data_IF_227988251758
#
_entry.id   IF_227988251758
#
_cell.length_a   1.000
_cell.length_b   1.000
_cell.length_c   1.000
_cell.angle_alpha   90.00
_cell.angle_beta   90.00
_cell.angle_gamma   90.00
#
_symmetry.space_group_name_H-M   'P 1'
#
loop_
_entity.id
_entity.type
_entity.pdbx_description
1 polymer ?
#
# COMPACT_ATOMS: atom_id res chain seq x y z
N UNK A 1 68.14 -37.98 2.60
CA UNK A 1 66.81 -37.27 1.85
C UNK A 1 66.51 -35.63 1.40
N UNK A 2 66.42 -35.76 -0.26
CA UNK A 2 67.72 -34.77 -0.52
C UNK A 2 66.56 -33.88 -0.62
N UNK A 3 67.35 -32.23 0.01
CA UNK A 3 66.83 -31.17 -0.36
C UNK A 3 65.67 -30.72 -2.05
N UNK A 4 66.34 -31.33 -2.40
CA UNK A 4 65.19 -31.26 -4.00
C UNK A 4 63.68 -31.58 -3.69
N UNK A 5 63.57 -32.50 -2.73
CA UNK A 5 61.92 -32.88 -2.40
C UNK A 5 61.21 -31.79 -1.32
N UNK A 6 62.03 -31.42 -0.48
CA UNK A 6 61.05 -29.84 0.33
C UNK A 6 60.98 -28.66 -1.04
N UNK A 7 62.00 -28.46 -1.50
CA UNK A 7 61.88 -27.58 -2.56
C UNK A 7 60.57 -27.74 -3.77
N UNK A 8 60.67 -28.57 -4.02
CA UNK A 8 59.25 -29.22 -4.52
C UNK A 8 57.89 -29.17 -4.45
N UNK A 9 58.21 -29.82 -2.97
CA UNK A 9 56.60 -29.44 -1.33
C UNK A 9 56.32 -28.11 -1.37
N UNK A 10 57.74 -27.38 -1.25
CA UNK A 10 57.45 -25.66 -1.34
C UNK A 10 56.96 -25.39 -2.28
N UNK A 11 57.43 -25.69 -3.70
CA UNK A 11 56.56 -25.26 -4.85
C UNK A 11 55.28 -25.45 -5.18
N UNK A 12 55.28 -26.60 -4.62
CA UNK A 12 53.58 -27.38 -5.31
C UNK A 12 52.74 -26.55 -4.37
N UNK A 13 53.51 -26.33 -2.88
CA UNK A 13 51.94 -25.52 -1.64
C UNK A 13 51.87 -23.99 -2.32
N UNK A 14 52.84 -23.41 -2.91
CA UNK A 14 53.04 -21.93 -3.36
C UNK A 14 52.09 -21.97 -4.94
N UNK A 15 52.14 -22.90 -5.27
CA UNK A 15 51.52 -23.00 -6.51
C UNK A 15 49.81 -23.20 -6.46
N UNK A 16 49.58 -24.09 -5.22
CA UNK A 16 48.39 -24.37 -5.08
C UNK A 16 47.44 -23.07 -4.13
N UNK A 17 48.62 -22.34 -3.40
CA UNK A 17 48.25 -21.22 -2.81
C UNK A 17 48.06 -19.86 -3.88
N UNK A 18 48.63 -19.64 -4.74
CA UNK A 18 48.75 -18.77 -5.69
C UNK A 18 47.27 -19.16 -6.96
N UNK A 19 47.11 -20.30 -7.02
CA UNK A 19 45.97 -21.11 -8.30
C UNK A 19 44.62 -20.59 -7.29
N UNK A 20 44.52 -20.82 -5.43
CA UNK A 20 43.15 -21.03 -4.99
C UNK A 20 43.00 -19.37 -4.90
N UNK A 21 44.13 -18.68 -4.87
CA UNK A 21 44.01 -16.85 -4.69
C UNK A 21 43.62 -15.92 -5.95
N UNK A 22 44.15 -16.76 -7.09
CA UNK A 22 43.72 -16.40 -8.55
C UNK A 22 42.67 -16.77 -8.81
N UNK A 23 41.51 -18.19 -8.54
CA UNK A 23 40.56 -18.65 -8.52
C UNK A 23 39.52 -18.11 -8.18
N UNK A 24 39.68 -17.50 -6.63
CA UNK A 24 39.22 -16.48 -6.02
C UNK A 24 38.98 -15.35 -6.14
N UNK A 25 40.14 -14.67 -6.94
CA UNK A 25 39.63 -13.02 -7.64
C UNK A 25 39.11 -13.25 -8.90
N UNK A 26 39.26 -14.65 -9.98
CA UNK A 26 38.35 -14.60 -10.99
C UNK A 26 37.17 -15.01 -11.27
N UNK A 27 36.85 -15.79 -9.85
CA UNK A 27 35.35 -15.77 -9.15
C UNK A 27 34.75 -14.61 -9.11
N UNK A 28 35.58 -13.97 -8.23
CA UNK A 28 35.15 -12.69 -7.77
C UNK A 28 34.76 -11.58 -8.71
N UNK A 29 35.50 -11.68 -9.60
CA UNK A 29 35.48 -10.54 -10.33
C UNK A 29 34.06 -11.02 -11.62
N UNK A 30 33.78 -11.94 -11.87
CA UNK A 30 32.78 -12.91 -12.22
C UNK A 30 30.97 -12.46 -11.84
N UNK A 31 30.34 -11.67 -12.48
CA UNK A 31 29.07 -11.13 -12.06
C UNK A 31 28.14 -12.07 -11.70
N UNK A 32 28.21 -13.52 -12.74
CA UNK A 32 27.43 -14.55 -12.32
C UNK A 32 27.60 -15.43 -10.60
N UNK A 33 29.11 -15.18 -10.79
CA UNK A 33 29.52 -15.74 -9.19
C UNK A 33 28.80 -14.62 -7.83
N UNK A 34 28.85 -13.80 -8.49
CA UNK A 34 28.54 -12.50 -7.49
C UNK A 34 26.87 -12.84 -7.12
N UNK A 35 26.27 -12.89 -8.30
CA UNK A 35 24.95 -12.85 -8.22
C UNK A 35 24.34 -14.34 -7.32
N UNK A 36 25.17 -15.40 -7.74
CA UNK A 36 24.63 -16.83 -6.72
C UNK A 36 25.56 -16.32 -5.24
N UNK A 37 26.47 -15.81 -5.02
CA UNK A 37 26.67 -15.63 -3.58
C UNK A 37 25.79 -14.39 -3.20
N UNK A 38 25.04 -13.28 -3.94
CA UNK A 38 24.19 -12.65 -3.13
C UNK A 38 22.66 -13.12 -2.75
N UNK A 39 22.49 -14.47 -3.65
CA UNK A 39 21.62 -15.59 -3.51
C UNK A 39 21.59 -16.15 -2.44
N UNK A 40 22.87 -16.70 -2.12
CA UNK A 40 23.32 -17.81 -0.77
C UNK A 40 23.28 -16.86 0.21
N UNK A 41 23.73 -15.55 0.17
CA UNK A 41 23.14 -14.90 1.59
C UNK A 41 22.03 -14.51 2.08
N UNK A 42 20.98 -14.17 0.75
CA UNK A 42 19.89 -14.10 0.91
C UNK A 42 19.16 -15.29 1.81
N UNK A 43 19.23 -16.67 1.27
CA UNK A 43 18.48 -17.99 1.61
C UNK A 43 18.82 -18.48 2.86
N UNK A 44 20.77 -17.77 3.02
CA UNK A 44 21.01 -18.91 4.25
C UNK A 44 20.85 -17.83 5.86
N UNK A 45 21.06 -16.13 5.24
CA UNK A 45 21.41 -15.58 6.64
C UNK A 45 20.31 -14.50 6.57
N UNK A 46 19.67 -14.26 5.90
CA UNK A 46 18.69 -12.86 5.93
C UNK A 46 17.05 -13.36 5.69
N UNK A 47 16.84 -14.14 5.01
CA UNK A 47 15.16 -14.56 4.59
C UNK A 47 14.85 -15.51 6.27
N UNK A 48 15.72 -16.26 6.77
CA UNK A 48 15.64 -16.77 7.85
C UNK A 48 15.38 -16.10 9.42
N UNK A 49 16.34 -15.10 9.12
CA UNK A 49 16.14 -13.80 10.10
C UNK A 49 14.68 -12.55 10.22
N UNK A 50 13.82 -13.01 8.78
CA UNK A 50 12.69 -12.69 8.45
C UNK A 50 11.38 -13.61 9.05
N UNK A 51 12.00 -14.97 9.28
CA UNK A 51 11.15 -15.77 9.42
C UNK A 51 10.85 -17.13 8.28
N UNK A 52 11.53 -16.84 6.94
CA UNK A 52 11.50 -17.24 6.23
C UNK A 52 12.78 -18.83 5.88
N UNK A 53 12.39 -19.82 6.12
CA UNK A 53 13.52 -20.91 5.93
C UNK A 53 13.09 -22.15 4.39
N UNK A 54 13.79 -21.58 3.69
CA UNK A 54 13.77 -21.98 2.28
C UNK A 54 15.19 -23.12 1.78
N UNK A 55 14.66 -24.43 1.96
CA UNK A 55 15.86 -24.92 0.98
C UNK A 55 16.58 -24.49 0.09
N UNK A 56 17.35 -24.59 -0.91
CA UNK A 56 17.88 -24.52 -2.12
C UNK A 56 17.36 -24.93 -3.47
N UNK A 57 16.51 -26.07 -3.13
CA UNK A 57 15.44 -26.60 -4.08
C UNK A 57 14.26 -26.45 -4.44
N UNK A 58 14.06 -25.75 -3.20
CA UNK A 58 12.56 -25.01 -3.06
C UNK A 58 12.54 -23.57 -3.85
N UNK A 59 13.45 -22.87 -3.54
CA UNK A 59 14.09 -21.48 -3.95
C UNK A 59 14.26 -21.77 -5.43
N UNK A 60 14.82 -22.84 -5.94
CA UNK A 60 14.77 -23.26 -7.24
C UNK A 60 13.31 -23.16 -8.09
N UNK A 61 12.50 -23.82 -7.27
CA UNK A 61 10.90 -23.78 -8.10
C UNK A 61 10.25 -22.35 -8.24
N UNK A 62 10.53 -21.63 -7.25
CA UNK A 62 9.65 -20.65 -7.67
C UNK A 62 10.26 -19.49 -8.45
N UNK A 63 9.61 -19.43 -9.33
CA UNK A 63 9.81 -18.39 -10.44
C UNK A 63 10.40 -17.13 -10.66
N UNK A 64 9.64 -16.60 -9.58
CA UNK A 64 9.15 -15.03 -9.03
C UNK A 64 9.72 -14.76 -8.15
N UNK A 65 10.93 -13.68 -7.82
CA UNK A 65 11.03 -14.06 -6.70
C UNK A 65 10.43 -12.24 -5.53
N UNK A 66 9.42 -12.21 -6.36
CA UNK A 66 8.84 -11.37 -5.61
C UNK A 66 7.71 -12.02 -4.84
N UNK A 67 6.80 -13.25 -4.97
CA UNK A 67 6.55 -14.24 -3.92
C UNK A 67 7.50 -14.63 -2.68
N UNK A 68 8.58 -14.93 -2.49
CA UNK A 68 10.06 -15.03 -1.88
C UNK A 68 9.53 -13.42 -0.90
N UNK A 69 9.32 -12.61 -1.08
CA UNK A 69 9.39 -11.38 -0.79
C UNK A 69 7.97 -11.11 -0.02
N UNK A 70 6.59 -11.50 -0.44
CA UNK A 70 5.26 -11.39 0.15
C UNK A 70 5.45 -12.58 1.20
N UNK A 71 6.16 -13.85 1.03
CA UNK A 71 6.25 -14.87 1.83
C UNK A 71 6.76 -14.05 2.97
N UNK A 72 8.38 -13.40 2.85
CA UNK A 72 8.76 -12.75 4.23
C UNK A 72 7.86 -11.91 5.21
N UNK A 73 7.39 -10.67 4.06
CA UNK A 73 6.73 -9.84 4.86
C UNK A 73 5.29 -10.02 5.70
N UNK A 74 4.84 -11.85 5.21
CA UNK A 74 3.63 -12.48 6.09
C UNK A 74 3.84 -13.57 7.07
N UNK A 75 5.46 -13.24 6.95
CA UNK A 75 6.24 -14.93 7.65
C UNK A 75 5.76 -15.01 8.97
N UNK A 76 5.74 -13.84 9.91
CA UNK A 76 6.02 -13.73 11.54
C UNK A 76 5.70 -12.39 11.56
N UNK A 77 4.59 -12.45 13.04
CA UNK A 77 3.93 -10.78 12.92
C UNK A 77 5.51 -10.10 13.09
N UNK A 78 5.09 -9.05 12.17
CA UNK A 78 6.05 -7.46 12.47
C UNK A 78 7.30 -7.91 11.68
N UNK A 79 7.50 -8.90 11.12
CA UNK A 79 8.08 -8.58 9.74
C UNK A 79 8.20 -7.76 8.76
N UNK A 80 7.23 -7.18 8.32
CA UNK A 80 6.75 -6.36 7.87
C UNK A 80 7.70 -4.93 8.03
N UNK A 81 7.83 -4.52 9.72
CA UNK A 81 8.50 -3.29 9.83
C UNK A 81 9.83 -3.37 9.44
N UNK A 82 10.59 -4.53 9.53
CA UNK A 82 11.88 -4.12 8.48
C UNK A 82 12.10 -3.76 7.24
N UNK A 83 11.21 -2.81 7.26
CA UNK A 83 11.40 -2.47 5.52
C UNK A 83 12.55 -2.28 4.76
N UNK A 84 13.74 -2.13 5.54
CA UNK A 84 14.68 -1.97 4.63
C UNK A 84 15.29 -3.01 4.81
N UNK A 85 15.59 -3.78 5.54
CA UNK A 85 15.77 -5.13 4.88
C UNK A 85 15.10 -6.26 4.14
N UNK A 86 13.26 -6.02 4.36
CA UNK A 86 12.73 -6.74 3.34
C UNK A 86 13.57 -5.97 1.78
N UNK A 87 13.62 -4.55 1.72
CA UNK A 87 14.36 -4.17 0.34
C UNK A 87 15.46 -4.70 -0.10
N UNK A 88 16.25 -4.75 1.16
CA UNK A 88 17.84 -5.09 0.75
C UNK A 88 17.74 -6.68 0.40
N UNK A 89 16.99 -7.75 0.88
CA UNK A 89 16.80 -9.13 0.42
C UNK A 89 16.28 -9.08 -1.11
N UNK A 90 15.20 -7.91 -1.50
CA UNK A 90 14.75 -8.23 -2.72
C UNK A 90 16.02 -7.64 -3.62
N UNK A 91 16.90 -6.76 -3.39
CA UNK A 91 17.62 -6.57 -4.16
C UNK A 91 18.63 -7.85 -4.50
N UNK A 92 18.81 -8.15 -3.20
CA UNK A 92 19.98 -9.39 -3.53
C UNK A 92 19.36 -10.45 -3.93
N UNK A 93 17.86 -10.74 -4.19
CA UNK A 93 16.89 -11.75 -5.25
C UNK A 93 17.08 -11.29 -6.48
N UNK A 94 17.57 -10.17 -6.72
CA UNK A 94 17.32 -9.25 -8.19
C UNK A 94 16.66 -8.45 -8.20
N UNK A 95 15.70 -8.02 -7.46
CA UNK A 95 14.17 -7.40 -7.53
C UNK A 95 14.77 -5.55 -7.00
N UNK A 96 15.55 -5.26 -7.98
CA UNK A 96 16.19 -3.73 -8.19
C UNK A 96 15.55 -2.51 -8.91
N UNK A 97 14.93 -2.80 -9.05
CA UNK A 97 14.15 -1.55 -10.22
C UNK A 97 13.83 -0.48 -9.15
N UNK A 98 13.19 0.24 -9.56
CA UNK A 98 12.39 0.95 -9.15
C UNK A 98 10.61 0.48 -8.84
N UNK A 99 10.40 -0.26 -9.75
CA UNK A 99 9.21 -0.49 -9.59
C UNK A 99 9.16 -1.44 -9.30
N UNK A 100 9.76 -2.38 -8.99
CA UNK A 100 10.09 -4.21 -8.52
C UNK A 100 9.96 -3.03 -6.56
N UNK A 101 10.85 -2.28 -6.48
CA UNK A 101 10.61 -2.03 -4.54
C UNK A 101 9.45 -1.13 -4.56
N UNK A 102 8.37 -0.38 -5.62
CA UNK A 102 7.45 0.21 -5.28
C UNK A 102 6.51 -1.21 -4.97
N UNK A 103 6.61 -1.83 -5.70
CA UNK A 103 5.36 -3.16 -5.84
C UNK A 103 5.66 -3.92 -4.06
N UNK A 104 7.03 -3.84 -3.54
CA UNK A 104 7.36 -4.28 -2.08
C UNK A 104 7.19 -3.62 -1.63
N UNK A 105 7.00 -2.16 -1.72
CA UNK A 105 6.45 -1.31 -0.38
C UNK A 105 5.07 -1.10 -0.46
N UNK A 106 4.39 -1.53 -1.42
CA UNK A 106 3.01 -1.66 -1.21
C UNK A 106 2.27 -2.97 -0.80
N UNK A 107 3.13 -4.31 -1.08
CA UNK A 107 3.14 -5.21 -0.25
C UNK A 107 2.69 -5.30 0.88
N UNK A 108 4.18 -4.55 1.67
CA UNK A 108 3.83 -3.92 2.85
C UNK A 108 3.12 -3.08 3.60
N UNK A 109 2.70 -2.72 2.69
CA UNK A 109 1.69 -1.34 2.90
C UNK A 109 0.56 -2.18 3.43
N UNK A 110 0.16 -2.91 2.22
CA UNK A 110 -1.27 -3.65 2.90
C UNK A 110 -0.97 -4.81 3.73
N UNK A 111 -0.03 -5.00 4.15
CA UNK A 111 0.39 -6.03 5.20
C UNK A 111 0.12 -5.02 7.11
N UNK A 112 0.90 -3.92 6.60
CA UNK A 112 0.54 -3.27 7.75
C UNK A 112 -0.92 -2.38 8.36
N UNK A 113 -1.59 -2.47 7.31
CA UNK A 113 -2.70 -2.18 6.76
C UNK A 113 -3.88 -3.43 7.70
N UNK A 114 -3.69 -4.04 7.47
CA UNK A 114 -3.94 -5.85 8.31
C UNK A 114 -3.50 -5.71 9.44
N UNK A 115 -2.49 -5.54 9.83
CA UNK A 115 -1.81 -5.57 11.35
C UNK A 115 -2.59 -4.29 12.02
N UNK A 116 -3.47 -3.41 11.90
CA UNK A 116 -3.83 -2.38 12.00
C UNK A 116 -2.49 -1.14 12.38
N UNK A 117 -1.41 -1.18 11.79
CA UNK A 117 -0.15 -0.47 11.76
C UNK A 117 -0.59 0.57 10.51
N UNK A 118 -1.52 1.20 11.11
CA UNK A 118 -1.94 2.74 10.00
C UNK A 118 -1.01 3.73 9.46
N UNK A 119 -0.56 4.06 10.32
CA UNK A 119 0.96 5.14 10.67
C UNK A 119 2.02 4.55 9.72
N UNK A 120 2.67 3.50 9.89
CA UNK A 120 3.11 2.30 9.12
C UNK A 120 2.78 2.99 7.47
N UNK A 121 1.52 1.94 7.53
CA UNK A 121 0.56 2.10 6.19
C UNK A 121 0.63 3.42 5.49
N UNK A 122 0.27 4.73 6.33
CA UNK A 122 0.15 5.86 5.62
C UNK A 122 1.59 6.33 5.23
N UNK A 123 2.56 6.24 6.12
CA UNK A 123 3.77 6.62 5.92
C UNK A 123 4.57 6.20 4.22
N UNK A 124 4.33 4.89 3.95
CA UNK A 124 4.76 4.14 2.80
C UNK A 124 3.61 4.80 1.66
N UNK A 125 2.09 5.05 1.91
CA UNK A 125 1.69 5.83 1.06
C UNK A 125 1.93 6.76 0.36
N UNK A 126 2.57 7.84 1.79
CA UNK A 126 3.06 8.98 1.03
C UNK A 126 4.63 9.10 0.27
N UNK A 127 5.19 7.80 1.16
CA UNK A 127 6.59 8.18 0.14
C UNK A 127 6.34 7.50 -1.32
N UNK A 128 5.27 6.87 -1.32
CA UNK A 128 5.27 6.33 -2.92
C UNK A 128 4.54 7.10 -3.59
N UNK A 129 3.55 7.87 -3.16
CA UNK A 129 2.33 9.10 -3.69
C UNK A 129 3.85 10.19 -4.11
N UNK A 130 4.64 10.76 -3.63
CA UNK A 130 6.01 11.57 -3.42
C UNK A 130 6.74 11.37 -4.81
N UNK A 131 7.07 9.65 -4.71
CA UNK A 131 7.76 9.05 -5.84
C UNK A 131 7.10 9.00 -7.24
N UNK A 132 5.65 9.80 -7.07
CA UNK A 132 4.52 9.52 -8.66
C UNK A 132 4.31 8.53 -9.04
N UNK A 133 4.88 7.84 -8.21
CA UNK A 133 3.78 6.32 -8.31
C UNK A 133 3.07 5.79 -8.10
N UNK A 134 1.57 5.41 -9.54
CA UNK A 134 0.64 4.99 -9.51
C UNK A 134 -0.03 3.71 -8.51
N UNK A 135 0.48 4.74 -7.08
CA UNK A 135 0.56 3.60 -5.81
C UNK A 135 -0.54 2.66 -5.93
N UNK A 136 -2.12 2.93 -5.91
CA UNK A 136 -2.62 2.09 -6.19
C UNK A 136 -3.74 2.64 -7.84
N UNK A 137 -3.57 1.99 -8.77
CA UNK A 137 -5.00 2.79 -9.69
C UNK A 137 -6.29 2.17 -9.04
N UNK A 138 -6.87 3.13 -8.31
CA UNK A 138 -8.11 3.46 -7.55
C UNK A 138 -9.09 2.66 -8.62
N UNK A 139 -9.47 2.62 -9.55
CA UNK A 139 -10.34 1.87 -10.56
C UNK A 139 -10.01 0.29 -10.79
N UNK A 140 -8.37 -0.07 -10.24
CA UNK A 140 -8.69 -1.13 -10.25
C UNK A 140 -8.85 -1.68 -9.44
N UNK A 141 -8.36 -1.11 -8.26
CA UNK A 141 -8.69 -1.49 -6.61
C UNK A 141 -10.61 -1.56 -6.61
N UNK A 142 -11.45 -0.48 -7.01
CA UNK A 142 -12.80 -0.63 -6.95
C UNK A 142 -13.18 -1.91 -7.99
N UNK A 143 -12.42 -2.02 -9.15
CA UNK A 143 -12.85 -3.39 -9.77
C UNK A 143 -12.99 -4.53 -8.84
N UNK A 144 -11.81 -4.50 -8.44
CA UNK A 144 -11.52 -5.96 -7.54
C UNK A 144 -12.76 -5.73 -6.31
N UNK A 145 -13.06 -4.94 -5.31
CA UNK A 145 -13.90 -4.59 -4.51
C UNK A 145 -15.17 -4.41 -5.26
N UNK A 146 -15.99 -4.43 -6.71
CA UNK A 146 -16.80 -4.46 -6.79
C UNK A 146 -17.29 -5.87 -6.91
N UNK A 147 -16.15 -6.89 -7.47
CA UNK A 147 -16.53 -8.24 -7.69
C UNK A 147 -16.55 -8.75 -5.90
N UNK A 148 -15.69 -8.64 -5.28
CA UNK A 148 -15.50 -9.08 -3.76
C UNK A 148 -16.66 -8.41 -3.46
N UNK A 149 -17.38 -7.96 -2.97
CA UNK A 149 -18.61 -7.08 -2.78
C UNK A 149 -20.17 -7.45 -3.40
N UNK A 150 -20.04 -7.81 -4.71
CA UNK A 150 -21.54 -7.40 -5.18
C UNK A 150 -22.02 -6.11 -5.42
N UNK A 151 -21.17 -5.16 -5.03
CA UNK A 151 -21.93 -3.83 -4.57
C UNK A 151 -20.98 -3.23 -5.67
N UNK A 152 -22.02 -1.96 -6.28
CA UNK A 152 -21.43 -0.91 -7.45
C UNK A 152 -21.21 0.37 -6.19
N UNK A 153 -19.91 0.88 -6.51
CA UNK A 153 -20.11 2.30 -6.13
C UNK A 153 -21.42 3.25 -6.34
N UNK A 154 -21.75 4.18 -5.69
CA UNK A 154 -22.71 5.08 -5.66
C UNK A 154 -22.33 5.31 -7.61
N UNK A 155 -23.49 5.33 -8.59
CA UNK A 155 -23.17 6.25 -9.62
C UNK A 155 -22.96 7.24 -9.75
N UNK A 156 -21.73 7.63 -9.78
CA UNK A 156 -21.57 9.46 -9.95
C UNK A 156 -22.17 9.49 -11.53
N UNK A 157 -22.46 10.26 -11.77
CA UNK A 157 -23.26 10.98 -13.39
C UNK A 157 -21.90 11.65 -13.55
N UNK A 158 -21.15 10.77 -14.72
CA UNK A 158 -19.48 11.39 -15.39
C UNK A 158 -20.12 11.91 -16.50
N UNK A 159 -21.39 12.04 -16.74
CA UNK A 159 -22.28 12.89 -18.29
C UNK A 159 -21.40 14.52 -17.39
N UNK A 160 -20.88 15.15 -17.03
CA UNK A 160 -20.31 16.45 -16.80
C UNK A 160 -18.36 16.62 -16.96
N UNK A 161 -17.69 15.35 -16.54
CA UNK A 161 -16.08 14.92 -16.69
C UNK A 161 -15.81 15.03 -18.54
N UNK A 162 -15.44 16.52 -18.96
CA UNK A 162 -15.25 16.36 -20.25
C UNK A 162 -13.71 16.18 -20.19
N UNK A 163 -13.85 15.01 -21.19
CA UNK A 163 -12.92 14.12 -21.84
C UNK A 163 -11.20 15.38 -21.70
N UNK A 164 -10.56 15.29 -21.05
CA UNK A 164 -9.70 15.43 -21.68
C UNK A 164 -9.38 14.56 -22.23
N UNK A 165 -9.14 14.29 -23.86
CA UNK A 165 -8.84 14.10 -24.87
C UNK A 165 -7.31 14.02 -24.79
N UNK A 166 -6.24 13.33 -24.61
CA UNK A 166 -4.44 13.66 -24.70
C UNK A 166 -5.01 14.55 -26.20
N UNK A 167 -3.50 15.67 -26.56
CA UNK A 167 -3.65 15.64 -27.73
C UNK A 167 -3.02 14.41 -28.71
N UNK A 168 -4.03 14.08 -29.88
CA UNK A 168 -2.86 13.35 -30.87
C UNK A 168 -1.91 13.68 -31.63
N UNK A 169 -0.97 14.01 -31.35
CA UNK A 169 0.59 14.47 -32.32
C UNK A 169 -0.31 13.98 -33.74
N UNK A 170 -0.87 15.15 -34.75
CA UNK A 170 -0.29 14.36 -36.38
C UNK A 170 -1.08 15.82 -36.84
N UNK A 171 -0.09 16.05 -37.67
CA UNK A 171 -0.21 17.53 -39.25
C UNK A 171 -0.82 17.27 -39.59
N UNK A 172 -2.04 17.96 -39.73
CA UNK A 172 -2.24 18.71 -41.51
C UNK A 172 -3.96 19.10 -41.18
N UNK A 173 -4.01 20.07 -41.69
CA UNK A 173 -5.60 20.75 -42.04
C UNK A 173 -6.43 20.28 -41.98
N UNK A 174 -7.16 21.72 -40.96
CA UNK A 174 -8.63 22.72 -41.57
C UNK A 174 -8.74 23.79 -40.71
N UNK A 175 -8.55 24.77 -41.86
CA UNK A 175 -9.37 26.09 -41.41
C UNK A 175 -10.88 26.30 -41.21
N UNK A 176 -11.47 26.97 -40.85
CA UNK A 176 -13.25 27.38 -40.41
C UNK A 176 -13.58 26.56 -39.07
N UNK A 177 -13.13 27.42 -38.23
CA UNK A 177 -14.91 27.97 -37.36
C UNK A 177 -14.18 28.94 -36.14
N UNK A 178 -14.17 30.24 -36.54
CA UNK A 178 -14.04 31.54 -35.72
C UNK A 178 -15.56 31.11 -35.23
N UNK A 179 -15.87 32.19 -34.05
CA UNK A 179 -16.88 32.76 -33.78
C UNK A 179 -18.09 31.76 -32.89
N UNK A 180 -17.37 31.60 -31.35
CA UNK A 180 -18.37 31.50 -30.27
C UNK A 180 -17.84 31.86 -29.03
N UNK A 181 -17.11 33.20 -29.07
CA UNK A 181 -16.74 33.34 -27.93
C UNK A 181 -17.92 34.50 -27.68
N UNK A 182 -18.84 34.16 -26.69
CA UNK A 182 -20.11 34.96 -26.21
C UNK A 182 -21.40 34.10 -25.52
N UNK A 183 -21.04 34.71 -24.40
CA UNK A 183 -22.77 34.61 -23.53
C UNK A 183 -22.73 33.58 -23.19
N UNK A 184 -22.90 32.47 -22.03
CA UNK A 184 -23.81 31.48 -21.02
C UNK A 184 -23.40 32.02 -19.67
N UNK A 185 -24.22 33.05 -19.38
CA UNK A 185 -23.89 32.64 -17.79
C UNK A 185 -25.34 32.31 -17.44
N UNK A 186 -24.48 31.20 -16.18
CA UNK A 186 -25.59 30.52 -15.32
C UNK A 186 -26.54 29.19 -15.76
N UNK A 187 -25.77 28.29 -16.06
CA UNK A 187 -26.27 27.01 -15.15
C UNK A 187 -25.69 26.33 -14.56
N UNK A 188 -25.06 26.80 -13.65
CA UNK A 188 -24.85 26.22 -12.46
C UNK A 188 -25.45 24.73 -12.07
N UNK A 189 -25.16 23.42 -11.65
CA UNK A 189 -25.49 21.92 -12.12
C UNK A 189 -26.19 21.81 -10.57
N UNK A 190 -27.36 21.87 -9.78
CA UNK A 190 -28.04 21.58 -8.58
C UNK A 190 -26.96 20.32 -7.79
N UNK A 191 -26.95 19.64 -8.97
CA UNK A 191 -25.84 17.93 -8.48
C UNK A 191 -24.60 18.13 -7.83
N UNK A 192 -23.54 19.34 -8.95
CA UNK A 192 -22.55 19.09 -8.59
C UNK A 192 -22.06 19.62 -7.27
N UNK A 193 -23.30 20.50 -6.46
CA UNK A 193 -22.97 21.28 -5.84
C UNK A 193 -23.21 20.55 -4.41
N UNK A 194 -24.47 19.05 -4.66
CA UNK A 194 -24.82 18.08 -3.56
C UNK A 194 -23.75 17.24 -3.01
N UNK A 195 -22.96 16.69 -4.62
CA UNK A 195 -21.40 16.24 -4.41
C UNK A 195 -20.33 16.36 -3.57
N UNK A 196 -20.34 18.18 -4.26
CA UNK A 196 -19.06 18.56 -3.37
C UNK A 196 -19.32 18.58 -1.97
N UNK A 197 -20.70 18.96 -1.20
CA UNK A 197 -20.92 18.64 0.50
C UNK A 197 -21.12 17.41 0.88
N UNK A 198 -21.37 16.99 -0.03
CA UNK A 198 -20.73 15.49 0.75
C UNK A 198 -19.74 14.61 0.67
N UNK A 199 -18.78 14.54 -0.45
CA UNK A 199 -17.60 15.03 -0.27
C UNK A 199 -16.87 15.24 0.71
N UNK A 200 -16.95 17.19 1.30
CA UNK A 200 -16.80 17.72 2.05
C UNK A 200 -17.05 16.93 3.49
N UNK A 201 -18.28 16.79 3.72
CA UNK A 201 -18.54 16.02 4.77
C UNK A 201 -17.59 15.20 5.29
N UNK A 202 -17.49 14.41 4.50
CA UNK A 202 -17.02 12.51 4.42
C UNK A 202 -14.92 13.20 4.67
N UNK A 203 -14.73 14.42 3.84
CA UNK A 203 -13.59 14.57 4.18
C UNK A 203 -12.84 14.81 5.25
N UNK A 204 -14.05 15.69 6.06
CA UNK A 204 -13.92 15.93 7.48
C UNK A 204 -13.58 14.87 8.25
N UNK A 205 -14.21 14.28 7.53
CA UNK A 205 -14.56 12.69 8.71
C UNK A 205 -13.19 11.92 8.42
N UNK A 206 -12.44 11.95 7.18
CA UNK A 206 -11.08 11.33 7.00
C UNK A 206 -9.84 12.16 7.28
N UNK A 207 -9.51 13.59 7.18
CA UNK A 207 -8.58 13.93 6.58
C UNK A 207 -8.54 15.02 8.75
N UNK A 208 -7.27 15.02 8.71
CA UNK A 208 -7.30 16.06 9.53
C UNK A 208 -6.69 17.53 9.15
N UNK A 209 -7.86 18.55 9.99
CA UNK A 209 -7.26 20.11 9.20
C UNK A 209 -6.31 20.35 9.30
N UNK A 210 -6.06 21.36 8.19
CA UNK A 210 -4.70 21.91 7.71
C UNK A 210 -4.27 22.96 8.64
N UNK A 211 -4.55 23.01 10.11
CA UNK A 211 -4.69 24.10 11.30
C UNK A 211 -3.53 24.40 11.79
N UNK A 212 -2.43 25.15 11.36
CA UNK A 212 -1.11 25.71 12.80
C UNK A 212 -1.07 27.35 11.73
N UNK A 213 -1.01 27.19 10.50
CA UNK A 213 -0.28 28.55 9.60
C UNK A 213 -0.83 28.95 8.71
N UNK A 214 -2.07 29.84 8.50
CA UNK A 214 -2.71 30.40 6.90
C UNK A 214 -3.43 29.08 6.47
N UNK A 215 -4.51 29.36 6.83
CA UNK A 215 -5.60 28.32 6.06
C UNK A 215 -6.26 29.08 4.73
N UNK A 216 -5.94 28.66 3.74
CA UNK A 216 -6.96 28.42 2.41
C UNK A 216 -8.58 27.72 2.99
N UNK A 217 -9.58 28.70 3.38
CA UNK A 217 -10.50 27.98 3.31
C UNK A 217 -10.83 26.59 2.35
N UNK A 218 -11.24 25.47 3.08
CA UNK A 218 -11.67 23.92 2.41
C UNK A 218 -11.73 24.12 0.89
N UNK A 219 -12.94 25.05 0.81
CA UNK A 219 -13.71 26.04 -0.74
C UNK A 219 -12.61 26.01 -1.60
N UNK A 220 -11.91 26.69 -0.71
CA UNK A 220 -10.52 27.21 -1.73
C UNK A 220 -9.12 26.16 -1.95
N UNK A 221 -9.19 25.38 -0.93
CA UNK A 221 -8.11 24.14 -1.28
C UNK A 221 -8.41 23.37 -2.30
N UNK A 222 -10.32 23.19 -2.09
CA UNK A 222 -10.89 22.13 -2.81
C UNK A 222 -11.07 22.75 -4.15
N UNK A 223 -11.33 23.93 -4.29
CA UNK A 223 -11.56 24.64 -5.76
C UNK A 223 -9.81 24.84 -6.87
N UNK A 224 -8.98 24.85 -5.98
CA UNK A 224 -7.34 24.76 -6.39
C UNK A 224 -6.74 24.03 -6.54
N UNK A 225 -7.27 23.01 -6.19
CA UNK A 225 -6.94 21.59 -6.67
C UNK A 225 -7.90 20.74 -7.46
N UNK A 226 -7.96 21.87 -8.68
CA UNK A 226 -8.89 20.95 -9.76
C UNK A 226 -9.06 19.30 -9.93
N UNK A 227 -7.92 18.66 -9.48
CA UNK A 227 -7.84 17.17 -9.52
C UNK A 227 -9.03 16.69 -8.44
N UNK A 228 -9.62 17.41 -7.14
CA UNK A 228 -10.42 16.97 -6.45
C UNK A 228 -11.62 16.29 -6.71
N UNK A 229 -12.13 16.62 -7.61
CA UNK A 229 -13.76 15.82 -8.37
C UNK A 229 -13.14 15.20 -9.41
N UNK A 230 -11.93 14.54 -9.27
CA UNK A 230 -11.22 13.39 -9.88
C UNK A 230 -12.16 12.31 -9.78
N UNK A 231 -12.40 11.31 -10.43
CA UNK A 231 -13.28 9.85 -10.06
C UNK A 231 -12.73 9.39 -8.70
N UNK A 232 -11.05 9.55 -8.48
CA UNK A 232 -10.99 9.04 -7.08
C UNK A 232 -11.49 9.44 -5.50
N UNK A 233 -12.15 10.94 -5.76
CA UNK A 233 -12.44 11.29 -4.54
C UNK A 233 -14.06 11.25 -4.69
N UNK A 234 -14.59 10.82 -5.53
CA UNK A 234 -15.64 10.34 -5.32
C UNK A 234 -16.16 9.12 -4.93
N UNK A 235 -14.97 8.26 -4.33
CA UNK A 235 -15.00 7.14 -4.09
C UNK A 235 -14.91 6.61 -3.02
N UNK A 236 -14.18 8.22 -2.11
CA UNK A 236 -13.68 8.08 -0.85
C UNK A 236 -14.91 7.31 0.52
N UNK A 237 -16.47 8.31 -0.04
CA UNK A 237 -17.41 8.12 0.58
C UNK A 237 -18.07 6.06 0.67
N UNK A 238 -17.70 5.62 -0.59
CA UNK A 238 -18.11 4.33 -0.58
C UNK A 238 -16.88 3.33 0.21
N UNK A 239 -15.26 3.68 -0.17
CA UNK A 239 -14.30 2.71 0.67
C UNK A 239 -14.58 3.59 2.23
N UNK A 240 -14.82 4.62 2.60
CA UNK A 240 -15.32 4.84 4.05
C UNK A 240 -16.73 3.40 4.48
N UNK A 241 -17.99 3.22 3.81
CA UNK A 241 -18.67 2.61 3.94
C UNK A 241 -18.19 1.11 3.83
N UNK A 242 -17.67 0.68 2.96
CA UNK A 242 -16.99 -0.71 3.16
C UNK A 242 -15.60 -0.64 4.07
N UNK A 243 -15.11 0.09 4.34
CA UNK A 243 -14.49 -0.13 5.52
C UNK A 243 -15.10 0.08 7.23
N UNK A 244 -15.96 0.15 7.33
CA UNK A 244 -17.05 0.13 8.36
C UNK A 244 -18.17 -0.87 8.78
N UNK A 245 -17.95 -1.77 7.03
CA UNK A 245 -18.87 -2.69 7.30
C UNK A 245 -18.89 -3.98 8.44
N UNK A 246 -20.21 -4.45 8.71
CA UNK A 246 -20.14 -5.24 9.93
C UNK A 246 -21.16 -6.68 9.00
N UNK A 247 -20.83 -7.38 10.22
CA UNK A 247 -20.98 -8.87 9.76
C UNK A 247 -22.79 -9.21 10.20
N UNK A 248 -23.65 -7.94 10.39
CA UNK A 248 -24.74 -7.52 11.09
C UNK A 248 -25.61 -6.79 9.92
N UNK A 249 -24.99 -6.34 9.05
CA UNK A 249 -25.76 -5.28 8.02
C UNK A 249 -26.15 -6.34 6.95
N UNK A 250 -26.20 -7.26 7.12
CA UNK A 250 -26.76 -8.79 6.25
C UNK A 250 -28.45 -8.66 6.40
N UNK A 251 -29.40 -8.08 5.63
CA UNK A 251 -30.36 -7.81 5.19
C UNK A 251 -30.94 -8.45 3.69
N UNK A 252 -29.83 -7.99 2.63
CA UNK A 252 -29.65 -8.87 1.56
C UNK A 252 -28.66 -9.62 0.99
N UNK A 253 -28.38 -10.12 0.53
CA UNK A 253 -26.90 -11.10 -0.15
C UNK A 253 -26.66 -12.53 1.02
N UNK A 254 -27.69 -13.56 0.99
CA UNK A 254 -26.84 -14.94 0.84
C UNK A 254 -26.10 -15.66 0.56
N UNK A 255 -24.86 -15.77 0.71
CA UNK A 255 -23.87 -16.53 0.44
C UNK A 255 -22.76 -16.94 1.28
N UNK A 256 -22.53 -17.17 2.39
CA UNK A 256 -21.95 -17.93 3.41
C UNK A 256 -20.14 -16.87 3.02
N UNK A 257 -20.13 -15.98 2.74
CA UNK A 257 -18.85 -14.82 2.99
C UNK A 257 -17.91 -15.27 3.88
N UNK A 258 -16.57 -15.58 3.90
CA UNK A 258 -15.44 -16.17 5.00
C UNK A 258 -14.98 -14.82 6.02
N UNK A 259 -15.19 -14.82 7.06
CA UNK A 259 -14.39 -13.45 7.73
C UNK A 259 -12.53 -13.39 6.89
N UNK A 260 -12.32 -13.92 6.53
CA UNK A 260 -10.99 -13.80 5.71
C UNK A 260 -11.26 -12.87 4.81
N UNK A 261 -12.25 -12.64 4.03
CA UNK A 261 -12.88 -12.22 3.01
C UNK A 261 -13.19 -10.87 2.77
N UNK A 262 -14.06 -10.26 3.95
CA UNK A 262 -14.02 -9.37 5.07
C UNK A 262 -12.85 -8.33 5.44
N UNK A 263 -12.06 -9.38 6.04
CA UNK A 263 -11.04 -8.24 6.23
C UNK A 263 -10.10 -7.77 5.44
N UNK A 264 -10.40 -9.11 4.09
CA UNK A 264 -9.72 -8.34 2.85
C UNK A 264 -10.01 -7.09 2.37
N UNK A 265 -11.69 -6.73 2.53
CA UNK A 265 -12.30 -5.87 1.65
C UNK A 265 -12.12 -4.64 2.32
N UNK A 266 -12.29 -4.93 3.79
CA UNK A 266 -12.13 -3.65 4.76
C UNK A 266 -10.64 -3.14 4.91
N UNK A 267 -9.36 -3.76 4.51
CA UNK A 267 -8.18 -3.91 4.53
C UNK A 267 -8.33 -2.64 2.97
N UNK A 268 -8.57 -3.39 1.97
CA UNK A 268 -8.32 -2.75 1.06
C UNK A 268 -9.34 -1.46 0.80
N UNK A 269 -10.28 -1.20 1.44
CA UNK A 269 -10.92 0.03 1.53
C UNK A 269 -10.17 1.06 1.94
N UNK A 270 -9.35 0.31 3.65
CA UNK A 270 -8.57 1.32 3.95
C UNK A 270 -7.53 2.29 3.28
N UNK A 271 -7.05 1.48 2.95
CA UNK A 271 -5.45 1.50 2.25
C UNK A 271 -5.87 2.15 0.75
N UNK A 272 -6.99 2.39 0.37
CA UNK A 272 -7.55 3.13 -0.65
C UNK A 272 -7.34 4.55 -0.08
N UNK A 273 -8.30 5.07 0.71
CA UNK A 273 -8.47 5.62 1.70
C UNK A 273 -6.88 6.34 2.16
N UNK A 274 -6.45 5.86 2.63
CA UNK A 274 -4.73 6.05 3.41
C UNK A 274 -3.89 6.77 1.97
N UNK A 275 -3.99 5.75 1.03
CA UNK A 275 -3.41 6.40 -0.69
C UNK A 275 -3.95 7.67 -0.81
N UNK A 276 -4.97 7.69 -1.11
CA UNK A 276 -5.57 9.19 -1.60
C UNK A 276 -5.78 9.78 -0.84
N UNK A 277 -5.25 10.57 0.67
CA UNK A 277 -5.34 11.27 1.81
C UNK A 277 -3.87 11.21 1.37
N UNK A 278 -2.73 10.31 1.26
CA UNK A 278 -1.52 10.72 1.32
C UNK A 278 -1.32 11.31 -0.23
N UNK A 279 -1.78 11.10 -1.18
CA UNK A 279 -1.82 11.91 -2.79
C UNK A 279 -1.75 13.35 -2.30
N UNK A 280 -2.93 13.64 -2.01
CA UNK A 280 -3.25 14.86 -1.77
C UNK A 280 -2.64 15.72 -0.13
N UNK A 281 -1.76 15.65 0.55
CA UNK A 281 -1.10 15.57 1.38
C UNK A 281 -1.71 15.89 3.05
N UNK A 282 -2.86 15.45 2.67
CA UNK A 282 -3.47 15.06 4.34
C UNK A 282 -3.24 14.10 5.05
N UNK A 283 -3.24 14.39 6.44
CA UNK A 283 -3.14 13.00 7.15
C UNK A 283 -4.52 12.35 7.83
N UNK A 284 -4.46 11.34 7.65
CA UNK A 284 -5.70 10.45 8.60
C UNK A 284 -5.96 11.44 10.02
N UNK A 285 -7.31 11.31 9.97
CA UNK A 285 -8.28 11.64 11.75
C UNK A 285 -8.24 10.47 12.39
N UNK A 286 -8.61 10.88 13.94
CA UNK A 286 -8.53 10.38 15.16
C UNK A 286 -10.58 9.82 14.36
N UNK A 287 -10.74 10.03 14.00
CA UNK A 287 -12.12 9.52 14.32
C UNK A 287 -12.17 8.54 13.06
N UNK A 288 -11.91 9.01 11.76
CA UNK A 288 -11.45 7.44 11.04
C UNK A 288 -10.96 6.61 11.65
N UNK A 289 -9.73 6.12 12.44
CA UNK A 289 -9.13 5.20 13.36
C UNK A 289 -9.95 4.84 14.25
N UNK A 290 -10.61 5.65 15.02
CA UNK A 290 -11.56 5.17 16.20
C UNK A 290 -13.15 4.51 15.24
N UNK A 291 -13.59 5.60 14.22
CA UNK A 291 -14.36 4.37 13.71
C UNK A 291 -14.47 2.87 13.17
N UNK A 292 -13.11 2.66 12.58
CA UNK A 292 -12.43 1.35 12.28
C UNK A 292 -12.41 0.57 13.46
N UNK A 293 -12.07 0.55 14.67
CA UNK A 293 -11.49 0.40 15.65
C UNK A 293 -13.03 -0.09 16.54
N UNK A 294 -14.21 1.19 16.60
CA UNK A 294 -15.25 0.68 16.53
C UNK A 294 -15.86 -0.52 16.05
N UNK A 295 -16.01 -0.22 14.46
CA UNK A 295 -16.52 -1.75 13.70
C UNK A 295 -16.30 -3.31 13.86
N UNK A 296 -14.33 -3.21 13.94
CA UNK A 296 -14.12 -4.26 14.86
C UNK A 296 -14.11 -4.94 16.25
N UNK A 297 -14.37 -3.99 16.71
CA UNK A 297 -14.61 -4.24 18.27
C UNK A 297 -15.87 -4.06 19.02
N UNK A 298 -16.93 -4.15 17.57
CA UNK A 298 -18.34 -5.08 18.13
C UNK A 298 -18.34 -6.25 18.07
N UNK A 299 -19.34 -6.33 19.20
CA UNK A 299 -19.39 -7.86 19.34
C UNK A 299 -20.69 -8.53 17.84
N UNK A 300 -20.71 -9.75 17.83
CA UNK A 300 -19.49 -10.45 18.46
C UNK A 300 -17.98 -10.86 17.50
N UNK A 301 -17.49 -10.53 18.44
CA UNK A 301 -16.02 -10.82 18.12
C UNK A 301 -14.60 -11.60 19.10
N UNK A 302 -13.87 -12.08 18.20
CA UNK A 302 -12.43 -12.73 18.43
C UNK A 302 -11.57 -12.27 19.18
N UNK A 303 -11.01 -13.09 20.34
CA UNK A 303 -9.42 -12.24 20.60
C UNK A 303 -8.64 -11.47 19.43
N UNK A 304 -8.61 -12.29 18.38
CA UNK A 304 -7.74 -11.84 17.51
C UNK A 304 -8.16 -10.39 17.00
N UNK A 305 -9.58 -10.48 16.61
CA UNK A 305 -10.28 -8.89 16.43
C UNK A 305 -10.73 -8.16 17.62
N UNK A 306 -10.55 -8.40 19.06
CA UNK A 306 -10.02 -7.37 19.88
C UNK A 306 -8.59 -6.75 20.19
N UNK A 307 -7.32 -8.13 19.51
CA UNK A 307 -6.52 -7.52 19.40
C UNK A 307 -6.04 -6.45 18.08
N UNK A 308 -6.55 -7.04 17.10
CA UNK A 308 -6.77 -5.91 15.84
C UNK A 308 -7.15 -4.74 16.64
N UNK A 309 -8.48 -4.43 16.78
CA UNK A 309 -9.07 -3.37 17.24
C UNK A 309 -8.54 -2.36 18.25
N UNK A 310 -7.62 -3.26 19.35
CA UNK A 310 -6.73 -2.49 19.86
C UNK A 310 -5.53 -1.79 19.06
N UNK A 311 -5.03 -2.88 18.09
CA UNK A 311 -3.79 -2.00 17.52
C UNK A 311 -3.76 -0.75 16.64
N UNK A 312 -5.09 -0.63 16.07
CA UNK A 312 -5.69 -0.01 15.56
C UNK A 312 -6.36 1.77 16.45
N UNK A 313 -6.67 1.62 17.94
CA UNK A 313 -6.63 2.79 18.56
C UNK A 313 -4.90 3.13 18.97
N UNK A 314 -4.32 2.32 19.01
CA UNK A 314 -2.69 3.03 19.26
C UNK A 314 -2.03 4.17 18.39
N UNK A 315 -2.90 4.05 17.11
CA UNK A 315 -2.56 4.78 15.82
C UNK A 315 -3.06 6.73 16.01
N UNK A 316 -4.24 6.59 17.45
CA UNK A 316 -4.78 7.57 17.73
C UNK A 316 -3.50 9.07 18.36
N UNK A 317 -4.04 9.62 18.20
CA UNK A 317 -2.99 11.02 18.74
C UNK A 317 -3.82 11.27 20.00
N UNK A 318 -5.15 11.12 20.27
CA UNK A 318 -5.72 11.30 21.57
C UNK A 318 -6.07 9.97 22.33
N UNK A 319 -4.66 10.16 23.11
CA UNK A 319 -5.21 8.31 23.81
C UNK A 319 -6.41 8.53 24.57
N UNK A 320 -6.65 9.14 24.99
CA UNK A 320 -7.90 9.51 25.95
C UNK A 320 -9.55 8.77 25.27
N UNK A 321 -9.28 9.31 24.01
CA UNK A 321 -9.98 8.60 23.31
C UNK A 321 -10.02 7.35 23.07
N UNK A 322 -9.38 6.57 22.70
CA UNK A 322 -9.33 5.22 22.84
C UNK A 322 -9.66 4.33 23.69
N UNK A 323 -9.21 4.90 25.04
CA UNK A 323 -9.58 4.96 26.23
C UNK A 323 -10.99 4.37 26.37
N UNK A 324 -11.60 5.78 25.96
CA UNK A 324 -13.42 5.56 26.22
C UNK A 324 -14.02 4.51 25.20
N UNK A 325 -13.27 4.37 24.43
CA UNK A 325 -13.97 3.04 23.20
C UNK A 325 -13.83 1.99 23.65
N UNK A 326 -12.75 1.79 24.70
CA UNK A 326 -12.41 0.01 25.27
C UNK A 326 -13.17 -0.31 26.35
N UNK A 327 -13.64 1.32 27.01
CA UNK A 327 -14.43 1.44 28.17
C UNK A 327 -16.03 1.40 27.96
N UNK A 328 -16.03 1.51 26.67
CA UNK A 328 -17.80 1.32 26.20
C UNK A 328 -17.89 -0.32 25.80
N UNK A 329 -16.83 -0.83 25.29
CA UNK A 329 -16.87 -2.21 24.74
C UNK A 329 -16.98 -2.81 25.47
N UNK A 330 -16.12 -3.14 26.64
CA UNK A 330 -16.04 -4.00 28.17
C UNK A 330 -17.74 -3.72 28.88
N UNK A 331 -18.27 -2.31 28.60
CA UNK A 331 -19.51 -2.60 29.24
C UNK A 331 -20.56 -3.19 28.66
N UNK A 332 -20.61 -3.03 27.24
CA UNK A 332 -21.37 -3.88 26.38
C UNK A 332 -21.12 -5.34 26.76
N UNK A 333 -20.19 -5.88 27.40
CA UNK A 333 -19.83 -7.66 26.90
C UNK A 333 -20.55 -7.95 28.91
N UNK A 334 -20.12 -6.83 29.26
CA UNK A 334 -20.45 -7.35 30.58
C UNK A 334 -22.63 -7.07 30.73
#
# INVERSE_FOLDING_TARGET
MSSLSVRQSILSFKLQEITSSQLQVLLAQNRNVRVEADIIDAITIKLPNLGVNLLPMQFRQIKDPMEIIKLAITSQGGAYLNVEELVEVAKLLGLSSQDDISAIQEAITREAAVAGDLQLSFALCLSLAKKGHRYLDIEEQCEKLMILTEMDPPKFSTHGASVISYPPCSIQDIADLRDQSGQVDRVVNDGQEVHFETIKNTLLLVAKDLTVDNVPDWDSLLRDNGKMFSFEALRIPWFLELSQFTEGDQNLVSGSISSKMYVNVRTQAVVAILSWLARNGFAPKDNLIASLAKSILTPPNTEREDILGCSFLLNLVDAFHGVEIIEEQVKRRE
#
